data_IF_755938188564
#
_entry.id   IF_755938188564
#
_cell.length_a   1.000
_cell.length_b   1.000
_cell.length_c   1.000
_cell.angle_alpha   90.00
_cell.angle_beta   90.00
_cell.angle_gamma   90.00
#
_symmetry.space_group_name_H-M   'P 1'
#
loop_
_entity.id
_entity.type
_entity.pdbx_description
1 polymer ?
#
# COMPACT_ATOMS: atom_id res chain seq x y z
N UNK A 1 -23.81 -14.53 -20.92
CA UNK A 1 -22.83 -15.60 -20.55
C UNK A 1 -21.60 -15.34 -20.86
N UNK A 2 -20.91 -14.70 -21.79
CA UNK A 2 -19.76 -14.15 -22.02
C UNK A 2 -18.77 -13.04 -20.89
N UNK A 3 -19.58 -12.12 -20.59
CA UNK A 3 -19.66 -10.90 -19.43
C UNK A 3 -19.54 -11.85 -17.97
N UNK A 4 -20.55 -12.75 -17.71
CA UNK A 4 -20.25 -13.44 -16.40
C UNK A 4 -18.92 -14.65 -16.32
N UNK A 5 -18.60 -14.77 -17.49
CA UNK A 5 -17.21 -15.97 -17.36
C UNK A 5 -16.30 -14.97 -17.01
N UNK A 6 -16.04 -13.86 -17.64
CA UNK A 6 -14.81 -13.06 -17.58
C UNK A 6 -14.92 -12.27 -15.97
N UNK A 7 -16.20 -11.57 -15.20
CA UNK A 7 -16.14 -11.54 -13.72
C UNK A 7 -15.89 -12.47 -12.86
N UNK A 8 -16.44 -13.67 -13.28
CA UNK A 8 -15.81 -15.25 -12.07
C UNK A 8 -14.38 -15.00 -12.90
N UNK A 9 -13.79 -15.17 -13.49
CA UNK A 9 -12.34 -15.24 -14.05
C UNK A 9 -11.62 -13.90 -12.84
N UNK A 10 -11.81 -13.09 -13.21
CA UNK A 10 -11.60 -11.29 -12.36
C UNK A 10 -11.39 -11.92 -11.15
N UNK A 11 -12.83 -11.92 -10.38
CA UNK A 11 -13.22 -12.71 -8.85
C UNK A 11 -11.73 -13.40 -8.46
N UNK A 12 -12.02 -14.78 -9.36
CA UNK A 12 -10.36 -16.03 -8.77
C UNK A 12 -9.73 -15.31 -8.99
N UNK A 13 -8.57 -14.93 -9.96
CA UNK A 13 -7.34 -14.40 -9.58
C UNK A 13 -6.85 -13.00 -8.58
N UNK A 14 -8.20 -12.31 -8.41
CA UNK A 14 -8.05 -11.55 -7.46
C UNK A 14 -7.87 -12.27 -5.80
N UNK A 15 -8.64 -13.49 -5.67
CA UNK A 15 -8.39 -14.83 -4.64
C UNK A 15 -7.12 -15.17 -4.50
N UNK A 16 -6.71 -15.71 -5.49
CA UNK A 16 -5.46 -16.14 -5.97
C UNK A 16 -4.40 -15.34 -5.28
N UNK A 17 -4.32 -14.03 -6.14
CA UNK A 17 -3.06 -13.12 -5.64
C UNK A 17 -3.58 -12.65 -3.76
N UNK A 18 -4.56 -13.15 -3.41
CA UNK A 18 -4.48 -12.51 -1.99
C UNK A 18 -4.38 -13.89 -0.87
N UNK A 19 -4.59 -14.82 -1.52
CA UNK A 19 -3.89 -16.07 -1.26
C UNK A 19 -2.19 -16.16 -1.04
N UNK A 20 -1.79 -15.65 -2.23
CA UNK A 20 -0.59 -15.67 -2.46
C UNK A 20 0.03 -14.87 -1.89
N UNK A 21 -0.28 -13.66 -1.64
CA UNK A 21 0.16 -12.58 -0.83
C UNK A 21 0.34 -13.04 0.77
N UNK A 22 -0.75 -13.83 1.03
CA UNK A 22 -0.49 -14.45 2.39
C UNK A 22 -0.06 -15.19 3.00
N UNK A 23 0.53 -16.56 2.17
CA UNK A 23 1.30 -17.39 1.93
C UNK A 23 2.27 -17.07 2.03
N UNK A 24 3.18 -16.49 0.88
CA UNK A 24 4.25 -15.68 1.47
C UNK A 24 4.68 -15.03 2.27
N UNK A 25 3.60 -14.04 2.66
CA UNK A 25 4.02 -13.62 4.38
C UNK A 25 4.60 -14.52 5.39
N UNK A 26 3.08 -15.23 5.39
CA UNK A 26 3.33 -16.28 6.49
C UNK A 26 4.87 -16.83 6.24
N UNK A 27 4.92 -17.69 4.91
CA UNK A 27 6.46 -18.23 4.65
C UNK A 27 7.70 -17.38 5.12
N UNK A 28 7.69 -15.90 4.78
CA UNK A 28 8.40 -14.96 5.40
C UNK A 28 8.78 -14.43 7.12
N UNK A 29 7.75 -14.84 7.66
CA UNK A 29 7.61 -14.59 9.10
C UNK A 29 8.27 -16.11 9.36
N UNK A 30 8.09 -16.78 9.31
CA UNK A 30 8.52 -18.47 9.56
C UNK A 30 9.96 -18.42 9.20
N UNK A 31 10.28 -18.13 8.27
CA UNK A 31 11.46 -18.29 7.52
C UNK A 31 12.63 -17.23 8.69
N UNK A 32 11.74 -15.84 8.79
CA UNK A 32 12.58 -15.22 9.81
C UNK A 32 12.98 -15.26 11.71
N UNK A 33 11.60 -16.08 11.95
CA UNK A 33 11.64 -16.66 13.51
C UNK A 33 12.50 -17.98 13.47
N UNK A 34 13.03 -18.69 12.34
CA UNK A 34 13.83 -19.58 12.34
C UNK A 34 15.00 -19.38 12.78
N UNK A 35 15.35 -18.65 11.60
CA UNK A 35 16.70 -17.95 11.55
C UNK A 35 17.05 -17.24 12.56
N UNK A 36 16.14 -16.33 13.54
CA UNK A 36 16.45 -15.65 14.64
C UNK A 36 16.55 -15.96 15.69
N UNK A 37 15.59 -17.11 16.42
CA UNK A 37 15.95 -18.12 17.37
C UNK A 37 15.40 -19.48 17.18
N UNK A 38 15.15 -20.18 16.16
CA UNK A 38 15.06 -21.46 15.88
C UNK A 38 13.56 -21.79 16.19
N UNK A 39 12.74 -20.85 16.41
CA UNK A 39 11.50 -21.51 16.62
C UNK A 39 10.48 -20.73 15.18
N UNK A 40 9.12 -21.46 15.32
CA UNK A 40 8.44 -21.32 14.74
C UNK A 40 7.27 -19.82 14.29
N UNK A 41 7.61 -18.77 15.42
CA UNK A 41 7.23 -17.66 15.70
C UNK A 41 7.89 -16.29 16.51
N UNK A 42 7.82 -15.44 15.62
CA UNK A 42 8.54 -14.17 16.28
C UNK A 42 8.32 -14.23 17.59
N UNK A 43 9.10 -13.66 18.96
CA UNK A 43 8.54 -12.96 20.05
C UNK A 43 7.74 -11.67 19.99
N UNK A 44 6.75 -11.02 20.69
CA UNK A 44 6.07 -10.79 20.30
C UNK A 44 6.59 -8.70 20.71
N UNK A 45 7.78 -9.24 21.51
CA UNK A 45 8.06 -7.90 22.06
C UNK A 45 9.26 -7.57 20.62
N UNK A 46 9.82 -7.93 19.92
CA UNK A 46 10.70 -7.43 18.53
C UNK A 46 9.64 -6.62 17.92
N UNK A 47 8.32 -7.01 18.06
CA UNK A 47 7.42 -5.61 17.05
C UNK A 47 7.21 -4.25 17.67
N UNK A 48 7.20 -4.33 19.30
CA UNK A 48 6.73 -3.09 20.36
C UNK A 48 7.03 -1.71 19.71
N UNK A 49 8.37 -1.57 18.59
CA UNK A 49 9.24 -0.86 19.04
C UNK A 49 9.71 -0.68 16.82
N UNK A 50 9.04 -1.74 16.46
CA UNK A 50 9.42 -1.48 14.98
C UNK A 50 8.53 -1.31 14.19
N UNK A 51 8.35 -0.20 13.38
CA UNK A 51 8.00 0.50 12.67
C UNK A 51 7.84 -0.56 10.98
N UNK A 52 6.43 -0.84 10.81
CA UNK A 52 6.66 -1.58 9.60
C UNK A 52 7.87 -2.93 9.12
N UNK A 53 8.02 -3.68 10.79
CA UNK A 53 8.67 -4.83 10.46
C UNK A 53 8.06 -5.73 9.87
N UNK A 54 6.90 -6.26 9.79
CA UNK A 54 6.29 -7.15 9.16
C UNK A 54 6.46 -7.26 7.47
N UNK A 55 6.78 -5.97 6.88
CA UNK A 55 6.70 -5.30 5.45
C UNK A 55 8.60 -5.52 5.12
N UNK A 56 9.51 -5.20 6.14
CA UNK A 56 10.85 -5.28 6.40
C UNK A 56 11.25 -7.17 6.37
N UNK A 57 10.29 -7.86 7.05
CA UNK A 57 10.84 -9.19 7.05
C UNK A 57 10.37 -9.61 5.28
N UNK A 58 9.12 -9.21 5.23
CA UNK A 58 8.89 -9.62 3.71
C UNK A 58 9.36 -9.55 2.65
N UNK A 59 10.22 -8.18 2.50
CA UNK A 59 10.85 -8.05 1.44
C UNK A 59 12.35 -8.41 1.62
N UNK A 60 13.19 -9.03 2.85
CA UNK A 60 14.11 -9.45 2.87
C UNK A 60 14.14 -10.62 2.34
N UNK A 61 12.67 -11.35 1.79
CA UNK A 61 12.47 -13.03 2.28
C UNK A 61 12.72 -13.07 0.55
N UNK A 62 11.87 -12.03 0.09
CA UNK A 62 11.72 -12.08 -1.52
C UNK A 62 13.03 -11.63 -1.42
N UNK A 63 14.12 -11.20 -1.10
CA UNK A 63 15.67 -10.61 -1.64
C UNK A 63 16.55 -11.68 -1.73
N UNK A 64 16.32 -13.08 -1.47
CA UNK A 64 16.95 -14.17 -0.36
C UNK A 64 18.08 -13.84 0.61
N UNK A 65 17.17 -12.78 1.52
CA UNK A 65 18.52 -12.21 2.36
C UNK A 65 19.22 -11.56 2.21
N UNK A 66 19.17 -10.62 1.05
CA UNK A 66 20.35 -9.99 0.91
C UNK A 66 19.57 -8.67 0.35
N UNK A 67 20.46 -7.35 0.55
CA UNK A 67 20.39 -6.03 0.10
C UNK A 67 20.00 -5.54 -1.26
N UNK A 68 19.09 -5.21 -1.53
CA UNK A 68 18.71 -5.24 -3.02
C UNK A 68 19.71 -4.67 -3.87
N UNK A 69 20.47 -3.47 -3.27
CA UNK A 69 21.09 -2.37 -4.31
C UNK A 69 22.84 -3.05 -3.68
N UNK A 70 23.45 -3.81 -3.28
CA UNK A 70 24.68 -4.27 -2.71
C UNK A 70 24.91 -5.72 -2.71
N UNK A 71 23.95 -6.60 -2.78
CA UNK A 71 23.91 -7.76 -2.98
C UNK A 71 24.38 -8.44 -1.15
N UNK A 72 24.76 -7.31 0.05
CA UNK A 72 25.37 -7.92 0.97
C UNK A 72 24.12 -8.83 1.72
N UNK A 73 24.09 -9.40 2.28
CA UNK A 73 23.29 -10.28 3.30
C UNK A 73 23.02 -9.47 4.12
N UNK A 74 22.25 -9.38 4.32
CA UNK A 74 21.19 -8.83 6.02
C UNK A 74 20.60 -10.09 6.65
N UNK A 75 21.59 -9.73 7.78
CA UNK A 75 20.71 -11.25 8.90
C UNK A 75 19.82 -10.87 9.66
N UNK A 76 19.18 -11.40 9.87
CA UNK A 76 17.83 -11.44 10.18
C UNK A 76 17.76 -10.66 11.83
N UNK A 77 18.87 -10.74 12.87
CA UNK A 77 19.06 -10.50 13.96
C UNK A 77 19.63 -9.31 14.09
N UNK A 78 20.32 -8.41 12.74
CA UNK A 78 20.56 -7.17 12.08
C UNK A 78 19.35 -6.39 12.00
N UNK A 79 18.60 -6.73 11.13
CA UNK A 79 17.08 -6.17 10.92
C UNK A 79 16.59 -5.95 12.14
N UNK A 80 16.19 -6.66 12.90
CA UNK A 80 15.25 -6.42 14.25
C UNK A 80 16.07 -5.35 15.37
N UNK A 81 17.84 -5.52 15.11
CA UNK A 81 17.80 -5.24 16.11
C UNK A 81 18.71 -3.96 16.34
N UNK A 82 19.22 -3.47 15.01
CA UNK A 82 19.85 -2.42 14.38
C UNK A 82 18.86 -1.75 13.08
N UNK A 83 17.93 -1.27 13.86
CA UNK A 83 16.71 -0.59 13.24
C UNK A 83 17.32 0.71 12.10
N UNK A 84 17.89 1.32 12.48
CA UNK A 84 18.76 2.19 11.64
C UNK A 84 19.66 1.91 10.28
N UNK A 85 20.15 0.48 10.23
CA UNK A 85 21.05 -0.20 9.25
C UNK A 85 19.90 0.06 7.96
N UNK A 86 19.14 -0.20 7.76
CA UNK A 86 18.20 -0.84 6.83
C UNK A 86 16.98 0.33 6.33
N UNK A 87 16.33 0.24 4.88
CA UNK A 87 15.27 0.94 4.62
C UNK A 87 14.88 0.35 4.25
N UNK A 88 13.52 0.83 3.55
CA UNK A 88 12.53 0.59 2.65
C UNK A 88 12.73 1.46 1.82
N UNK A 89 12.94 1.20 0.42
CA UNK A 89 12.93 2.20 -0.48
C UNK A 89 12.46 1.79 -1.78
N UNK A 90 11.98 2.91 -2.43
CA UNK A 90 11.12 2.74 -4.09
C UNK A 90 12.05 2.65 -4.93
N UNK A 91 12.45 1.53 -5.52
CA UNK A 91 12.64 0.82 -6.84
C UNK A 91 12.77 2.21 -7.79
N UNK A 92 11.57 2.88 -8.01
CA UNK A 92 11.27 3.80 -8.91
C UNK A 92 10.92 5.26 -7.66
N UNK A 93 11.23 6.14 -8.07
CA UNK A 93 11.04 7.54 -7.21
C UNK A 93 9.56 7.86 -6.97
N UNK A 94 9.00 7.71 -5.74
CA UNK A 94 7.85 7.60 -5.34
C UNK A 94 7.29 9.16 -5.39
N UNK A 95 7.54 10.04 -5.57
CA UNK A 95 7.46 11.35 -6.52
C UNK A 95 7.50 11.42 -7.38
N UNK A 96 7.87 10.77 -8.47
CA UNK A 96 8.00 10.97 -9.90
C UNK A 96 6.48 9.32 -10.65
N UNK A 97 6.82 8.07 -9.46
CA UNK A 97 5.76 7.46 -10.38
C UNK A 97 4.57 7.28 -9.56
N UNK A 98 4.49 7.54 -8.04
CA UNK A 98 3.20 7.65 -7.28
C UNK A 98 2.64 6.45 -6.63
N UNK A 99 3.91 5.09 -7.24
CA UNK A 99 3.44 3.82 -6.74
C UNK A 99 4.30 3.68 -5.68
N UNK A 100 3.24 3.20 -4.80
CA UNK A 100 3.69 2.76 -3.53
C UNK A 100 3.11 1.60 -2.99
N UNK A 101 3.30 0.36 -4.08
CA UNK A 101 2.80 -0.82 -4.25
C UNK A 101 4.06 -1.71 -3.97
N UNK A 102 3.65 -3.14 -3.15
CA UNK A 102 4.91 -3.42 -3.20
C UNK A 102 5.77 -3.97 -4.19
N UNK A 103 5.52 -4.24 -5.22
CA UNK A 103 6.31 -4.22 -6.24
C UNK A 103 7.50 -3.18 -6.68
N UNK A 104 7.28 -2.18 -6.26
CA UNK A 104 8.16 -0.83 -5.95
C UNK A 104 8.67 -0.76 -4.67
N UNK A 105 9.03 -1.70 -3.90
CA UNK A 105 9.25 -1.69 -2.94
C UNK A 105 10.35 -2.76 -2.50
N UNK A 106 11.91 -2.01 -1.95
CA UNK A 106 12.57 -3.12 -1.75
C UNK A 106 13.65 -2.38 -0.12
N UNK A 107 14.34 -3.83 0.37
CA UNK A 107 14.91 -3.47 1.15
C UNK A 107 16.12 -3.17 1.39
N UNK A 108 16.72 -2.20 1.61
CA UNK A 108 18.34 -1.81 1.40
C UNK A 108 18.97 -1.12 2.35
N UNK A 109 20.33 -1.35 2.07
CA UNK A 109 21.11 -0.74 3.44
C UNK A 109 21.08 0.95 3.43
N UNK A 110 20.99 1.72 4.58
CA UNK A 110 20.81 3.20 4.37
C UNK A 110 21.74 3.71 3.45
N UNK A 111 22.67 3.79 4.02
CA UNK A 111 23.93 4.38 2.88
C UNK A 111 23.24 3.76 1.55
N UNK A 112 23.12 2.69 1.14
CA UNK A 112 22.49 2.23 -0.30
C UNK A 112 21.97 3.45 -0.99
N UNK A 113 20.38 3.70 0.35
CA UNK A 113 19.58 4.38 -0.39
C UNK A 113 19.84 5.85 -0.12
N UNK A 114 20.74 6.18 0.40
CA UNK A 114 21.36 7.75 0.20
C UNK A 114 22.16 7.94 -0.75
N UNK A 115 23.20 6.99 -1.18
CA UNK A 115 23.63 7.22 -2.71
C UNK A 115 22.31 7.15 -3.64
N UNK A 116 21.58 6.21 -3.61
CA UNK A 116 20.28 6.09 -4.58
C UNK A 116 20.07 7.48 -5.03
N UNK A 117 19.66 7.94 -3.77
CA UNK A 117 18.37 8.54 -4.20
C UNK A 117 17.31 8.86 -4.91
N UNK A 118 16.86 9.59 -5.52
CA UNK A 118 15.89 9.95 -6.53
C UNK A 118 16.05 9.37 -7.93
N UNK A 119 17.18 8.46 -7.99
CA UNK A 119 17.55 7.77 -9.08
C UNK A 119 16.73 6.81 -9.58
N UNK A 120 16.91 5.66 -10.33
CA UNK A 120 16.49 4.55 -10.35
C UNK A 120 17.78 3.76 -10.14
N UNK A 121 17.53 2.29 -9.58
CA UNK A 121 18.59 1.18 -9.90
C UNK A 121 19.81 1.34 -11.21
N UNK A 122 19.39 1.51 -12.31
CA UNK A 122 19.95 1.88 -13.60
C UNK A 122 20.71 3.06 -13.93
N UNK A 123 20.63 4.23 -12.76
CA UNK A 123 20.77 4.97 -12.95
C UNK A 123 22.28 5.21 -11.80
N UNK A 124 22.16 4.80 -11.05
CA UNK A 124 22.70 4.35 -9.46
C UNK A 124 23.85 3.31 -9.15
N UNK A 125 23.70 2.13 -9.65
CA UNK A 125 23.95 1.16 -9.40
C UNK A 125 25.83 1.18 -9.34
N UNK A 126 25.90 1.01 -10.87
CA UNK A 126 27.42 1.77 -11.14
C UNK A 126 28.17 2.86 -10.11
N UNK A 127 27.37 3.82 -9.75
CA UNK A 127 27.96 5.19 -9.00
C UNK A 127 28.12 4.66 -7.68
N UNK A 128 27.42 3.50 -7.06
CA UNK A 128 27.75 3.19 -5.59
C UNK A 128 28.58 2.67 -4.96
N UNK A 129 29.50 3.40 -3.90
CA UNK A 129 30.72 3.04 -3.80
C UNK A 129 30.47 1.81 -2.87
N UNK A 130 29.85 0.61 -3.03
CA UNK A 130 29.50 -0.47 -1.99
C UNK A 130 28.56 -1.41 -2.79
N UNK A 131 28.05 -0.95 -4.01
CA UNK A 131 27.27 -1.66 -4.89
C UNK A 131 27.89 -2.74 -5.97
N UNK A 132 27.26 -3.50 -6.05
CA UNK A 132 27.62 -4.54 -7.26
C UNK A 132 27.72 -4.01 -8.50
N UNK A 133 28.42 -4.19 -9.41
CA UNK A 133 28.33 -3.59 -11.07
C UNK A 133 26.56 -3.64 -11.50
N UNK A 134 26.04 -3.06 -12.11
CA UNK A 134 24.69 -3.09 -12.54
C UNK A 134 24.24 -4.88 -13.88
N UNK A 135 25.47 -4.98 -14.10
CA UNK A 135 25.71 -6.71 -14.78
C UNK A 135 25.52 -7.62 -13.87
N UNK A 136 26.24 -7.32 -12.61
CA UNK A 136 25.72 -8.79 -11.42
C UNK A 136 24.29 -8.12 -10.43
N UNK A 137 23.90 -7.31 -10.58
CA UNK A 137 22.77 -6.90 -10.23
C UNK A 137 21.44 -7.44 -11.01
N UNK A 138 21.78 -7.44 -12.28
CA UNK A 138 20.73 -7.52 -13.53
C UNK A 138 20.70 -9.12 -13.52
N UNK A 139 22.21 -10.06 -13.49
CA UNK A 139 21.35 -11.47 -13.41
C UNK A 139 21.18 -11.92 -11.99
N UNK A 140 21.17 -11.21 -10.46
CA UNK A 140 20.80 -11.37 -9.54
C UNK A 140 19.47 -11.50 -9.67
N UNK A 141 18.51 -10.18 -10.03
CA UNK A 141 17.24 -10.05 -10.43
C UNK A 141 16.84 -11.08 -11.61
N UNK A 142 17.27 -11.06 -12.36
CA UNK A 142 16.51 -12.24 -13.23
C UNK A 142 16.50 -13.46 -12.64
N UNK A 143 17.49 -13.88 -12.11
CA UNK A 143 17.71 -15.59 -11.39
C UNK A 143 16.85 -15.61 -9.95
N UNK A 144 16.20 -14.00 -9.39
CA UNK A 144 15.43 -14.10 -7.95
C UNK A 144 14.09 -14.86 -8.84
N UNK A 145 13.55 -16.24 -8.05
CA UNK A 145 12.72 -16.57 -8.01
C UNK A 145 11.06 -16.11 -7.65
N UNK A 146 11.46 -15.08 -6.27
CA UNK A 146 10.61 -14.38 -5.28
C UNK A 146 10.41 -13.57 -5.71
N UNK A 147 11.18 -12.67 -6.96
CA UNK A 147 10.53 -11.44 -7.27
C UNK A 147 9.74 -11.65 -8.12
N UNK A 148 8.55 -11.21 -8.32
CA UNK A 148 7.03 -10.80 -9.05
C UNK A 148 7.25 -10.10 -10.48
N UNK A 149 7.13 -10.31 -11.60
CA UNK A 149 7.40 -9.79 -12.73
C UNK A 149 7.02 -8.27 -12.85
N UNK A 150 6.31 -7.70 -12.02
CA UNK A 150 6.59 -6.11 -11.84
C UNK A 150 7.32 -5.68 -11.48
N UNK A 151 7.95 -6.45 -10.07
CA UNK A 151 9.48 -5.82 -9.42
C UNK A 151 10.26 -6.15 -10.04
N UNK A 152 10.54 -7.21 -11.02
CA UNK A 152 11.88 -7.25 -11.70
C UNK A 152 11.50 -6.45 -13.02
N UNK A 153 10.74 -5.85 -13.55
CA UNK A 153 10.90 -4.37 -14.52
C UNK A 153 10.85 -3.60 -14.09
N UNK A 154 10.41 -3.09 -12.94
CA UNK A 154 10.71 -1.61 -11.96
C UNK A 154 12.49 -1.85 -11.82
N UNK A 155 13.15 -3.07 -11.27
CA UNK A 155 14.52 -3.09 -11.17
C UNK A 155 14.94 -3.02 -12.12
N UNK A 156 14.90 -3.52 -13.01
CA UNK A 156 15.36 -3.34 -14.38
C UNK A 156 15.41 -2.29 -15.61
N UNK A 157 14.29 -1.41 -14.70
CA UNK A 157 14.13 -0.42 -15.78
C UNK A 157 15.40 0.78 -16.32
N UNK A 158 15.23 1.03 -17.47
CA UNK A 158 16.66 1.30 -18.00
C UNK A 158 15.98 3.24 -18.80
N UNK A 159 14.71 2.88 -19.01
CA UNK A 159 14.57 4.77 -19.68
C UNK A 159 14.75 5.84 -18.41
N UNK A 160 15.05 6.75 -19.19
CA UNK A 160 14.56 7.71 -18.21
C UNK A 160 13.29 8.49 -17.63
N UNK A 161 13.09 8.26 -16.21
CA UNK A 161 12.13 8.18 -15.66
C UNK A 161 11.66 10.19 -15.53
N UNK A 162 12.38 10.83 -15.62
CA UNK A 162 12.70 12.56 -15.63
C UNK A 162 11.84 12.65 -16.86
N UNK A 163 11.90 11.89 -18.17
CA UNK A 163 11.09 12.20 -19.06
C UNK A 163 9.45 12.43 -19.02
N UNK A 164 8.55 13.55 -19.90
CA UNK A 164 7.77 13.79 -19.60
C UNK A 164 6.80 12.28 -19.92
N UNK A 165 7.23 11.82 -21.14
CA UNK A 165 6.62 10.69 -21.56
C UNK A 165 6.56 9.44 -21.17
N UNK A 166 7.52 9.11 -20.45
CA UNK A 166 8.02 7.95 -19.66
C UNK A 166 6.91 8.57 -18.59
N UNK A 167 7.35 9.62 -17.96
CA UNK A 167 6.72 9.79 -15.99
C UNK A 167 5.40 9.85 -16.73
N UNK A 168 4.45 10.32 -17.83
CA UNK A 168 2.96 10.08 -18.02
C UNK A 168 2.27 8.58 -17.99
N UNK A 169 3.21 7.86 -18.54
CA UNK A 169 2.40 6.51 -18.10
C UNK A 169 2.63 5.40 -16.84
N UNK A 170 3.71 6.61 -15.77
CA UNK A 170 3.48 5.90 -14.80
C UNK A 170 2.39 6.62 -13.68
N UNK A 171 2.11 7.68 -14.13
CA UNK A 171 1.11 8.88 -13.71
C UNK A 171 -0.02 8.46 -14.35
N UNK A 172 -0.68 8.14 -15.53
CA UNK A 172 -1.94 7.59 -15.54
C UNK A 172 -1.95 6.29 -15.24
N UNK A 173 -1.28 5.53 -14.85
CA UNK A 173 -1.87 4.40 -14.30
C UNK A 173 -1.60 4.21 -13.32
N UNK A 174 -1.49 4.99 -12.38
CA UNK A 174 -1.15 5.19 -10.71
C UNK A 174 -2.13 6.31 -10.48
N UNK A 175 -2.70 7.05 -11.13
CA UNK A 175 -3.77 7.97 -10.58
C UNK A 175 -5.04 7.20 -10.71
N UNK A 176 -5.38 6.26 -11.58
CA UNK A 176 -6.65 5.19 -11.15
C UNK A 176 -6.45 4.62 -9.08
N UNK A 177 -5.21 5.14 -9.07
CA UNK A 177 -5.10 4.40 -7.06
C UNK A 177 -5.69 5.57 -6.34
N UNK A 178 -6.80 5.80 -6.27
CA UNK A 178 -7.09 6.82 -5.26
C UNK A 178 -6.69 6.65 -4.18
N UNK A 179 -6.32 6.27 -3.45
CA UNK A 179 -5.84 5.72 -2.41
C UNK A 179 -4.46 6.38 -1.79
N UNK A 180 -3.30 6.67 -3.28
CA UNK A 180 -2.48 7.47 -3.20
C UNK A 180 -3.03 8.95 -2.87
N UNK A 181 -3.83 9.39 -3.87
CA UNK A 181 -4.10 10.49 -3.93
C UNK A 181 -5.30 11.06 -2.78
N UNK A 182 -5.98 9.99 -1.66
CA UNK A 182 -6.39 10.14 -0.95
C UNK A 182 -5.46 10.33 0.35
N UNK A 183 -4.19 9.15 0.35
CA UNK A 183 -2.94 9.80 1.78
C UNK A 183 -2.56 11.02 1.49
N UNK A 184 -2.09 11.27 0.03
CA UNK A 184 -1.32 12.89 0.21
C UNK A 184 -2.27 13.79 0.81
N UNK A 185 -3.74 14.10 0.25
CA UNK A 185 -4.86 14.98 0.51
C UNK A 185 -4.49 14.80 2.33
N UNK A 186 -5.20 13.58 2.65
CA UNK A 186 -5.05 13.14 4.20
C UNK A 186 -3.94 14.16 5.04
N UNK A 187 -3.08 13.93 4.10
CA UNK A 187 -1.50 14.24 5.37
C UNK A 187 -1.63 15.72 5.25
N UNK A 188 -1.92 16.31 3.92
CA UNK A 188 -1.55 17.57 3.74
C UNK A 188 -2.63 18.48 4.58
N UNK A 189 -4.21 18.28 4.74
CA UNK A 189 -5.24 18.75 6.00
C UNK A 189 -4.66 18.47 7.16
N UNK A 190 -3.72 17.13 7.60
CA UNK A 190 -3.43 16.66 9.08
C UNK A 190 -2.62 17.82 9.03
N UNK A 191 -1.39 17.98 8.43
CA UNK A 191 -0.32 18.86 8.88
C UNK A 191 -1.23 20.38 9.07
N UNK A 192 -1.57 20.35 8.24
CA UNK A 192 -2.09 21.71 8.04
C UNK A 192 -3.15 22.19 9.52
N UNK A 193 -3.92 21.30 9.25
CA UNK A 193 -4.62 21.28 11.39
C UNK A 193 -3.83 21.40 12.50
N UNK A 194 -2.93 20.57 12.01
CA UNK A 194 -1.96 19.94 13.84
C UNK A 194 -1.12 21.57 13.66
N UNK A 195 -0.42 22.55 12.94
CA UNK A 195 0.26 23.72 12.54
C UNK A 195 -1.12 25.02 12.98
N UNK A 196 -2.24 24.87 13.20
CA UNK A 196 -3.29 26.02 13.56
C UNK A 196 -3.41 25.44 14.64
N UNK A 197 -3.10 24.49 15.50
CA UNK A 197 -3.83 23.79 16.55
C UNK A 197 -5.20 23.76 16.94
N UNK A 198 -5.79 23.28 15.73
CA UNK A 198 -7.00 22.87 15.63
C UNK A 198 -7.17 21.34 16.08
N UNK A 199 -8.56 21.24 16.69
CA UNK A 199 -8.97 19.98 17.21
C UNK A 199 -9.65 19.50 16.28
N UNK A 200 -9.46 19.43 14.85
CA UNK A 200 -10.06 19.53 13.49
C UNK A 200 -9.55 17.67 13.45
N UNK A 201 -10.24 16.30 13.28
CA UNK A 201 -10.07 15.15 13.26
C UNK A 201 -10.32 14.88 11.34
N UNK A 202 -9.41 14.70 10.79
CA UNK A 202 -9.20 14.40 9.44
C UNK A 202 -9.16 13.05 9.20
N UNK A 203 -10.32 12.40 8.20
CA UNK A 203 -10.16 10.75 8.62
C UNK A 203 -10.25 10.55 6.52
N UNK A 204 -10.02 9.14 6.62
CA UNK A 204 -10.26 8.58 4.99
C UNK A 204 -11.06 7.72 5.44
N UNK A 205 -12.40 7.61 4.76
CA UNK A 205 -13.32 6.70 4.63
C UNK A 205 -12.80 5.54 3.04
N UNK A 206 -12.95 4.29 3.35
CA UNK A 206 -12.65 3.32 2.49
C UNK A 206 -13.85 2.78 1.68
N UNK A 207 -13.65 3.10 0.57
CA UNK A 207 -14.85 2.69 -0.61
C UNK A 207 -15.54 1.53 -0.01
N UNK A 208 -14.85 0.63 0.01
CA UNK A 208 -15.51 -0.67 0.64
C UNK A 208 -16.42 -0.47 1.74
N UNK A 209 -16.35 0.58 2.82
CA UNK A 209 -17.29 0.64 3.78
C UNK A 209 -18.17 1.74 3.09
N UNK A 210 -18.35 2.89 2.04
CA UNK A 210 -19.60 3.52 1.74
C UNK A 210 -19.75 2.50 1.11
N UNK A 211 -19.51 1.46 0.18
CA UNK A 211 -20.37 0.29 -0.72
C UNK A 211 -21.23 -0.80 0.47
N UNK A 212 -20.89 -0.64 1.67
CA UNK A 212 -21.70 -1.35 2.73
C UNK A 212 -22.67 -0.95 3.22
N UNK A 213 -22.64 1.03 3.74
CA UNK A 213 -23.06 1.58 3.76
C UNK A 213 -24.53 1.93 2.85
N UNK A 214 -24.14 1.95 1.67
CA UNK A 214 -25.25 2.09 0.69
C UNK A 214 -26.07 0.71 0.64
N UNK A 215 -25.44 -0.38 0.67
CA UNK A 215 -26.31 -1.22 0.49
C UNK A 215 -26.96 -1.81 2.14
N UNK A 216 -27.02 -1.34 3.07
CA UNK A 216 -27.45 -1.09 4.74
C UNK A 216 -28.88 0.20 4.28
N UNK A 217 -28.37 1.05 3.77
CA UNK A 217 -29.73 1.71 3.28
C UNK A 217 -30.39 1.73 2.51
N UNK A 218 -30.04 0.49 1.60
CA UNK A 218 -31.00 0.07 0.40
C UNK A 218 -30.63 1.25 -0.99
N UNK A 219 -29.70 1.87 -1.03
CA UNK A 219 -29.03 3.07 -1.76
C UNK A 219 -28.80 2.58 -2.97
N UNK A 220 -28.95 2.58 -4.36
CA UNK A 220 -28.20 1.75 -5.26
C UNK A 220 -27.23 2.86 -5.89
N UNK A 221 -26.36 2.61 -6.64
CA UNK A 221 -25.63 3.22 -7.63
C UNK A 221 -25.57 3.39 -8.41
N UNK A 222 -26.10 4.18 -9.36
CA UNK A 222 -26.32 4.75 -10.81
C UNK A 222 -25.20 5.20 -11.31
N UNK A 223 -24.60 5.08 -12.44
CA UNK A 223 -23.75 5.86 -12.96
C UNK A 223 -24.35 6.87 -14.05
N UNK A 224 -25.16 6.45 -14.18
CA UNK A 224 -25.60 6.97 -15.95
C UNK A 224 -26.11 8.52 -15.53
N UNK A 225 -25.55 9.33 -14.11
CA UNK A 225 -25.58 10.52 -13.97
C UNK A 225 -24.62 11.08 -12.85
N UNK A 226 -24.02 12.56 -12.55
CA UNK A 226 -23.24 12.47 -11.59
C UNK A 226 -23.84 12.68 -10.19
N UNK A 227 -24.98 12.52 -10.13
CA UNK A 227 -25.66 11.81 -8.79
C UNK A 227 -25.35 11.32 -7.76
N UNK A 228 -24.43 9.93 -8.43
CA UNK A 228 -23.82 9.29 -7.30
C UNK A 228 -22.48 10.06 -6.73
N UNK A 229 -22.07 10.59 -7.33
CA UNK A 229 -20.89 11.66 -6.53
C UNK A 229 -21.39 12.51 -5.29
N UNK A 230 -22.49 12.79 -5.51
CA UNK A 230 -23.09 13.64 -4.06
C UNK A 230 -23.85 12.72 -3.29
N UNK A 231 -24.65 11.77 -3.62
CA UNK A 231 -24.91 10.41 -2.79
C UNK A 231 -23.82 10.09 -1.82
N UNK A 232 -22.41 9.88 -2.48
CA UNK A 232 -21.33 9.02 -2.16
C UNK A 232 -20.69 10.48 -0.77
N UNK A 233 -20.73 11.87 -1.08
CA UNK A 233 -20.69 13.17 -0.62
C UNK A 233 -21.22 12.66 1.00
N UNK A 234 -22.59 12.68 0.89
CA UNK A 234 -23.63 12.59 2.05
C UNK A 234 -22.77 11.40 2.80
N UNK A 235 -22.68 10.15 2.06
CA UNK A 235 -22.23 8.68 2.92
C UNK A 235 -21.25 8.94 3.67
N UNK A 236 -20.28 9.89 2.93
CA UNK A 236 -18.78 10.09 3.39
C UNK A 236 -18.75 10.78 4.99
N UNK A 237 -19.76 11.59 4.73
CA UNK A 237 -20.36 12.53 5.86
C UNK A 237 -21.11 12.03 7.05
N UNK A 238 -22.17 11.16 6.61
CA UNK A 238 -23.01 10.27 7.39
C UNK A 238 -21.63 9.07 8.41
N UNK A 239 -20.65 8.78 7.50
CA UNK A 239 -19.70 8.17 7.68
C UNK A 239 -18.55 8.19 9.23
N UNK A 240 -18.44 9.70 9.23
CA UNK A 240 -17.85 10.53 10.00
C UNK A 240 -18.39 10.60 11.18
N UNK A 241 -19.84 10.30 11.68
CA UNK A 241 -20.54 10.67 13.16
C UNK A 241 -21.01 9.38 13.65
N UNK A 242 -20.61 7.93 12.72
CA UNK A 242 -20.40 6.20 13.37
C UNK A 242 -19.20 5.99 14.48
N UNK A 243 -20.25 5.71 15.14
CA UNK A 243 -18.64 5.57 16.42
C UNK A 243 -18.56 4.09 15.64
N UNK A 244 -17.39 3.46 15.67
CA UNK A 244 -17.01 2.14 15.73
C UNK A 244 -17.36 1.06 16.24
N UNK A 245 -17.92 1.35 17.09
CA UNK A 245 -19.13 0.07 17.86
C UNK A 245 -20.02 0.03 17.33
N UNK A 246 -20.86 1.33 16.66
CA UNK A 246 -21.94 0.99 16.18
C UNK A 246 -21.88 0.18 14.41
N UNK A 247 -20.75 0.13 14.25
CA UNK A 247 -20.54 -0.43 12.97
C UNK A 247 -19.96 -2.34 13.08
N UNK A 248 -19.84 -2.62 14.12
CA UNK A 248 -19.55 -3.64 15.16
C UNK A 248 -20.77 -4.59 15.43
N UNK A 249 -22.22 -4.02 15.13
CA UNK A 249 -23.66 -4.73 16.40
C UNK A 249 -24.08 -4.37 14.62
N UNK A 250 -24.40 -4.88 13.38
CA UNK A 250 -25.18 -4.56 12.36
C UNK A 250 -26.09 -4.70 12.41
N UNK A 251 -27.33 -5.11 13.24
CA UNK A 251 -29.04 -6.08 13.96
C UNK A 251 -29.49 -4.72 14.31
N UNK A 252 -28.67 -3.72 15.32
CA UNK A 252 -30.12 -3.09 15.87
C UNK A 252 -30.22 -1.69 15.97
N UNK A 253 -29.33 -0.83 14.89
CA UNK A 253 -29.77 0.49 15.30
C UNK A 253 -29.69 1.20 13.76
N UNK A 254 -29.68 0.87 12.94
CA UNK A 254 -29.22 2.12 11.38
C UNK A 254 -30.59 2.49 10.72
N UNK A 255 -31.36 1.87 10.74
CA UNK A 255 -32.67 2.25 10.21
C UNK A 255 -33.31 3.45 10.83
N UNK A 256 -32.85 3.35 12.77
CA UNK A 256 -34.03 4.05 13.40
C UNK A 256 -32.44 5.67 13.54
N UNK A 257 -31.63 5.73 13.46
CA UNK A 257 -30.94 6.43 13.53
C UNK A 257 -31.08 7.86 12.37
N UNK A 258 -30.64 7.06 11.10
CA UNK A 258 -30.90 7.67 9.81
C UNK A 258 -32.34 8.25 9.29
N UNK A 259 -33.52 7.85 9.83
CA UNK A 259 -35.08 7.71 9.94
C UNK A 259 -35.28 9.30 10.89
N UNK A 260 -34.67 9.13 11.89
CA UNK A 260 -34.58 10.49 13.30
C UNK A 260 -34.26 11.24 12.63
N UNK A 261 -32.80 11.49 12.30
CA UNK A 261 -31.92 12.34 12.21
C UNK A 261 -32.76 12.92 10.51
N UNK A 262 -33.13 12.49 9.58
CA UNK A 262 -33.82 13.04 8.45
C UNK A 262 -34.61 13.52 8.72
N UNK A 263 -35.44 13.11 9.60
CA UNK A 263 -36.73 13.93 10.45
C UNK A 263 -36.09 15.86 10.92
N UNK A 264 -35.22 15.44 11.48
CA UNK A 264 -34.46 16.41 11.81
C UNK A 264 -34.25 17.86 11.18
N UNK A 265 -33.85 16.88 9.75
CA UNK A 265 -33.10 17.91 8.56
C UNK A 265 -33.84 18.82 8.12
N UNK A 266 -35.34 18.24 8.37
CA UNK A 266 -36.83 18.55 7.20
C UNK A 266 -36.15 18.64 5.67
N UNK A 267 -35.30 17.53 5.60
CA UNK A 267 -35.07 16.93 4.23
C UNK A 267 -36.37 16.26 3.79
N UNK A 268 -37.39 16.49 3.31
CA UNK A 268 -38.33 16.20 2.98
C UNK A 268 -38.38 15.71 1.51
N UNK A 269 -37.94 14.35 1.11
CA UNK A 269 -37.99 14.22 -0.58
C UNK A 269 -39.08 14.80 -1.15
N UNK A 270 -38.98 15.48 -2.14
CA UNK A 270 -39.72 15.47 -3.25
C UNK A 270 -38.76 14.88 -4.42
N UNK A 271 -38.21 13.68 -4.52
CA UNK A 271 -37.45 12.64 -5.71
C UNK A 271 -38.55 12.17 -6.32
#
# INVERSE_FOLDING_TARGET
MARDKNEKDAKNRVKDIQKNNRDEKEAALLEAAREYHGKDKLPTSVYHDHKNLNLKIRLWYQQEKKCAYTGKTIKIKDLIHSKHLYEIDHILPLSLTFDDSISNKVLVLKTANQEKSQRTPYQSIDTMTSAWTYHEFKEYVKNNKKFSGKKKEYLLFEEDIIKYDVRSRFISRNLVDTRYASRVVLNALQDYYREKNAQTRVSVVRGQFTAQLRRAWGITKSRDTYHHHAVDAVIVAAASQLSLWNILNPLLSFQHLFVKRMSLLNLQTHF
#
